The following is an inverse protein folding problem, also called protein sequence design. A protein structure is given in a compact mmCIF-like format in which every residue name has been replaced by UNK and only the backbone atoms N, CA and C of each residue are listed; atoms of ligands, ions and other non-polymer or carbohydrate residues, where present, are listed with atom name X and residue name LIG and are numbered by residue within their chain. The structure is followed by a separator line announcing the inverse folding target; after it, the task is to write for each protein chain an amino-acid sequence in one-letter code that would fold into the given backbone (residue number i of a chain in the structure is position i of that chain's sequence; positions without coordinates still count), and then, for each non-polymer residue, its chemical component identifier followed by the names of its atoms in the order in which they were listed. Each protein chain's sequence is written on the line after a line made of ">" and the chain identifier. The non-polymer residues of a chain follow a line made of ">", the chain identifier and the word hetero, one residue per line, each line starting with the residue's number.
data_IF_972863587481
#
_entry.id   IF_972863587481
#
_cell.length_a   1.000
_cell.length_b   1.000
_cell.length_c   1.000
_cell.angle_alpha   90.00
_cell.angle_beta   90.00
_cell.angle_gamma   90.00
#
_symmetry.space_group_name_H-M   'P 1'
#
loop_
_entity.id
_entity.type
_entity.pdbx_description
1 polymer ?
#
# COMPACT_ATOMS: atom_id res chain seq x y z
N UNK A 1 0.70 22.96 5.08
CA UNK A 1 0.56 21.68 5.48
C UNK A 1 -1.08 21.81 6.07
N UNK A 2 -1.68 21.45 5.32
CA UNK A 2 -3.43 21.35 5.53
C UNK A 2 -3.65 20.53 7.02
N UNK A 3 -4.34 20.81 7.39
CA UNK A 3 -4.96 19.95 8.77
C UNK A 3 -5.49 18.84 8.33
N UNK A 4 -4.89 17.19 9.05
CA UNK A 4 -5.27 16.27 9.00
C UNK A 4 -6.55 15.55 9.90
N UNK A 5 -7.67 15.49 9.42
CA UNK A 5 -8.13 14.46 10.43
C UNK A 5 -8.05 12.86 9.91
N UNK A 6 -8.85 12.25 11.05
CA UNK A 6 -8.63 10.60 10.70
C UNK A 6 -10.36 10.05 11.58
N UNK A 7 -10.83 9.52 10.64
CA UNK A 7 -12.20 8.99 11.29
C UNK A 7 -11.18 7.80 12.42
N UNK A 8 -12.11 8.11 13.86
CA UNK A 8 -11.98 7.25 14.96
C UNK A 8 -12.48 5.85 14.94
N UNK A 9 -13.70 5.98 13.44
CA UNK A 9 -13.93 4.08 13.47
C UNK A 9 -13.39 3.25 11.83
N UNK A 10 -13.47 3.78 11.41
CA UNK A 10 -12.67 3.35 10.28
C UNK A 10 -10.80 3.46 9.56
N UNK A 11 -10.14 4.95 10.82
CA UNK A 11 -9.46 5.00 10.60
C UNK A 11 -8.93 6.06 9.23
N UNK A 12 -9.29 6.26 8.20
CA UNK A 12 -9.73 6.79 7.14
C UNK A 12 -9.03 8.31 7.30
N UNK A 13 -7.75 8.87 6.86
CA UNK A 13 -7.31 10.27 7.02
C UNK A 13 -7.69 11.44 6.28
N UNK A 14 -7.90 12.18 6.12
CA UNK A 14 -8.66 12.98 4.89
C UNK A 14 -7.97 14.47 5.54
N UNK A 15 -8.11 15.50 4.17
CA UNK A 15 -7.07 17.15 4.30
C UNK A 15 -8.41 17.74 5.32
N UNK A 16 -8.63 18.65 5.54
CA UNK A 16 -9.24 19.67 6.25
C UNK A 16 -10.70 19.77 5.22
N UNK A 17 -10.70 20.19 3.90
CA UNK A 17 -11.05 20.53 2.92
C UNK A 17 -11.46 19.25 1.63
N UNK A 18 -11.62 18.20 2.68
CA UNK A 18 -12.02 16.64 2.09
C UNK A 18 -13.34 16.21 3.01
N UNK A 19 -13.29 17.10 3.74
CA UNK A 19 -14.15 16.46 4.81
C UNK A 19 -15.58 17.03 4.98
N UNK A 20 -16.63 15.82 5.28
CA UNK A 20 -18.33 16.16 4.93
C UNK A 20 -19.09 15.75 5.81
N UNK A 21 -19.92 15.41 5.98
CA UNK A 21 -21.29 15.64 7.46
C UNK A 21 -21.37 13.94 7.47
N UNK A 22 -20.40 12.88 6.92
CA UNK A 22 -19.87 11.63 6.75
C UNK A 22 -19.25 11.15 6.20
N UNK A 23 -18.24 10.51 7.33
CA UNK A 23 -17.03 9.60 6.93
C UNK A 23 -17.32 8.94 5.37
N UNK A 24 -16.71 8.95 4.32
CA UNK A 24 -16.94 8.00 2.90
C UNK A 24 -16.51 6.64 2.69
N UNK A 25 -15.93 6.52 3.65
CA UNK A 25 -15.64 5.07 3.86
C UNK A 25 -16.41 4.18 4.95
N UNK A 26 -16.89 4.30 5.73
CA UNK A 26 -17.76 4.06 6.82
C UNK A 26 -18.91 5.01 7.15
N UNK A 27 -19.66 5.45 6.12
CA UNK A 27 -20.65 6.21 7.17
C UNK A 27 -20.80 6.99 8.83
N UNK A 28 -19.52 7.09 9.67
CA UNK A 28 -19.50 7.71 10.59
C UNK A 28 -19.81 9.27 10.62
N UNK A 29 -20.79 9.52 11.42
CA UNK A 29 -20.72 11.33 11.62
C UNK A 29 -19.54 12.24 11.66
N UNK A 30 -19.48 13.22 10.84
CA UNK A 30 -18.17 14.22 11.32
C UNK A 30 -17.88 14.34 12.86
N UNK A 31 -18.14 14.38 13.67
CA UNK A 31 -17.71 13.84 15.17
C UNK A 31 -16.71 13.11 15.86
N UNK A 32 -16.95 11.74 14.69
CA UNK A 32 -16.16 10.52 14.71
C UNK A 32 -14.86 11.43 14.41
N UNK A 33 -14.74 12.35 13.56
CA UNK A 33 -13.26 12.76 12.89
C UNK A 33 -12.55 13.34 14.18
N UNK A 34 -11.14 12.87 14.40
CA UNK A 34 -9.85 13.67 15.12
C UNK A 34 -8.78 14.28 14.60
N UNK A 35 -8.59 15.93 15.08
CA UNK A 35 -7.55 16.44 14.05
C UNK A 35 -6.10 15.22 14.46
N UNK A 36 -5.58 15.34 13.87
CA UNK A 36 -4.42 14.72 13.78
C UNK A 36 -2.83 15.63 14.13
N UNK A 37 -2.23 15.42 14.91
CA UNK A 37 -1.26 16.35 15.60
C UNK A 37 -0.12 16.63 14.21
N UNK A 38 0.38 17.68 14.41
CA UNK A 38 1.25 18.20 13.79
C UNK A 38 2.43 17.30 13.51
N UNK A 39 3.31 16.35 14.82
CA UNK A 39 4.16 15.63 14.31
C UNK A 39 3.73 14.47 13.78
N UNK A 40 2.89 14.05 13.77
CA UNK A 40 2.26 12.49 13.33
C UNK A 40 1.74 12.85 11.78
N UNK A 41 1.11 14.25 11.35
CA UNK A 41 0.71 14.64 10.09
C UNK A 41 2.10 14.50 9.51
N UNK A 42 3.14 14.83 9.89
CA UNK A 42 4.24 14.86 8.99
C UNK A 42 4.98 13.95 8.88
N UNK A 43 4.94 12.63 9.74
CA UNK A 43 4.92 10.77 9.25
C UNK A 43 4.35 10.63 8.84
N UNK A 44 3.09 10.85 8.26
CA UNK A 44 1.88 10.49 7.48
C UNK A 44 2.33 11.01 6.07
N UNK A 45 2.83 12.09 6.05
CA UNK A 45 2.77 12.77 4.64
C UNK A 45 4.21 11.94 4.21
N UNK A 46 5.30 11.98 5.23
CA UNK A 46 6.58 11.30 4.56
C UNK A 46 6.58 9.89 4.18
N UNK A 47 5.21 9.10 4.88
CA UNK A 47 5.31 7.79 4.45
C UNK A 47 4.55 7.35 3.74
N UNK A 48 3.72 7.97 3.59
CA UNK A 48 2.72 8.25 1.81
C UNK A 48 3.52 8.11 1.00
N UNK A 49 4.51 8.55 0.63
CA UNK A 49 5.42 8.69 -0.43
C UNK A 49 6.16 7.52 -0.79
N UNK A 50 6.73 6.99 0.39
CA UNK A 50 7.39 5.40 0.15
C UNK A 50 6.38 4.13 0.34
N UNK A 51 4.97 4.70 1.00
CA UNK A 51 4.17 3.56 0.49
C UNK A 51 3.65 3.39 -0.80
N UNK A 52 3.54 4.11 -1.53
CA UNK A 52 2.76 4.52 -2.79
C UNK A 52 4.16 3.61 -3.62
N UNK A 53 5.53 3.81 -3.37
CA UNK A 53 6.84 3.14 -3.81
C UNK A 53 6.40 1.63 -3.72
N UNK A 54 5.79 0.90 -2.15
CA UNK A 54 5.75 -0.13 -2.16
C UNK A 54 4.42 -0.68 -2.90
N UNK A 55 3.29 0.30 -3.07
CA UNK A 55 1.81 -0.16 -3.85
C UNK A 55 2.67 -0.35 -5.60
N UNK A 56 3.96 0.95 -6.00
CA UNK A 56 4.11 0.21 -7.72
C UNK A 56 4.81 -0.80 -7.54
N UNK A 57 5.93 -1.00 -6.49
CA UNK A 57 6.78 -2.55 -6.77
C UNK A 57 5.49 -3.41 -6.04
N UNK A 58 4.50 -3.65 -5.64
CA UNK A 58 3.67 -4.86 -5.51
C UNK A 58 3.10 -4.60 -7.41
N UNK A 59 2.88 -3.64 -7.62
CA UNK A 59 2.27 -3.79 -9.09
C UNK A 59 3.10 -4.35 -9.66
N UNK A 60 4.43 -3.78 -9.98
CA UNK A 60 5.69 -4.31 -10.62
C UNK A 60 5.56 -6.26 -10.47
N UNK A 61 6.09 -6.34 -9.28
CA UNK A 61 5.69 -7.45 -9.03
C UNK A 61 4.62 -8.58 -9.72
N UNK A 62 3.21 -8.20 -9.98
CA UNK A 62 2.20 -8.39 -10.39
C UNK A 62 2.25 -8.97 -11.60
N UNK A 63 3.21 -8.02 -12.55
CA UNK A 63 3.66 -7.66 -14.00
C UNK A 63 4.88 -9.20 -13.87
N UNK A 64 5.70 -9.08 -12.67
CA UNK A 64 6.58 -10.32 -13.38
C UNK A 64 5.81 -11.42 -13.02
N UNK A 65 5.31 -11.67 -12.05
CA UNK A 65 4.84 -13.09 -11.98
C UNK A 65 3.77 -13.46 -13.22
N UNK A 66 2.95 -12.53 -13.73
CA UNK A 66 2.51 -12.59 -15.06
C UNK A 66 3.31 -13.53 -15.99
N UNK A 67 4.54 -12.53 -16.15
CA UNK A 67 5.71 -12.62 -17.36
C UNK A 67 6.26 -14.05 -17.19
N UNK A 68 6.88 -14.28 -16.12
CA UNK A 68 6.82 -15.33 -15.43
C UNK A 68 6.15 -16.51 -15.70
N UNK A 69 4.88 -16.81 -15.18
CA UNK A 69 3.88 -17.63 -15.93
C UNK A 69 3.72 -18.02 -17.43
N UNK A 70 3.77 -17.15 -18.36
CA UNK A 70 3.81 -16.91 -19.94
C UNK A 70 5.37 -17.32 -20.24
N UNK A 71 6.58 -17.56 -19.52
CA UNK A 71 7.71 -17.90 -20.16
C UNK A 71 7.57 -20.12 -19.06
N UNK A 72 6.92 -19.76 -18.52
CA UNK A 72 6.50 -21.71 -17.88
C UNK A 72 5.66 -22.25 -18.89
N UNK A 73 4.59 -21.64 -19.10
CA UNK A 73 3.85 -22.00 -20.12
C UNK A 73 4.49 -22.62 -21.33
N UNK A 74 5.35 -21.61 -22.07
CA UNK A 74 6.03 -22.14 -23.34
C UNK A 74 6.97 -22.74 -23.45
N UNK A 75 7.55 -23.05 -22.28
CA UNK A 75 8.30 -24.54 -22.01
C UNK A 75 9.23 -24.67 -23.08
N UNK A 76 10.02 -23.71 -23.43
CA UNK A 76 11.11 -23.59 -24.52
C UNK A 76 12.00 -24.57 -24.14
N UNK A 77 13.02 -24.33 -23.21
CA UNK A 77 13.77 -25.27 -22.69
C UNK A 77 13.90 -25.61 -20.80
N UNK A 78 14.73 -26.67 -20.36
CA UNK A 78 14.67 -26.91 -19.14
C UNK A 78 15.32 -25.21 -18.20
N UNK A 79 16.18 -24.58 -19.17
CA UNK A 79 17.10 -23.78 -18.21
C UNK A 79 16.36 -22.01 -18.34
N UNK A 80 15.34 -21.90 -19.75
CA UNK A 80 14.01 -20.78 -19.53
C UNK A 80 13.52 -21.22 -18.04
N UNK A 81 12.95 -22.21 -18.29
CA UNK A 81 11.41 -22.71 -17.29
C UNK A 81 12.06 -22.44 -15.83
N UNK A 82 13.36 -22.61 -15.41
CA UNK A 82 14.17 -22.48 -14.17
C UNK A 82 14.18 -21.01 -13.84
N UNK A 83 14.71 -20.02 -15.27
CA UNK A 83 14.65 -18.76 -14.54
C UNK A 83 13.15 -18.37 -14.68
N UNK A 84 12.54 -18.81 -15.21
CA UNK A 84 10.94 -18.19 -15.07
C UNK A 84 10.42 -18.60 -13.53
N UNK A 85 10.32 -20.18 -13.64
CA UNK A 85 9.86 -20.18 -11.79
C UNK A 85 10.97 -19.61 -10.91
N UNK A 86 12.21 -19.17 -11.14
CA UNK A 86 12.62 -18.64 -9.71
C UNK A 86 12.30 -16.78 -10.33
N UNK A 87 12.03 -16.50 -11.20
CA UNK A 87 11.45 -15.08 -11.18
C UNK A 87 9.78 -14.92 -10.44
N UNK A 88 9.27 -15.93 -10.73
CA UNK A 88 7.89 -16.06 -10.22
C UNK A 88 7.96 -16.62 -8.35
N UNK A 89 8.83 -17.07 -8.42
CA UNK A 89 8.88 -17.53 -6.42
C UNK A 89 9.54 -16.21 -5.90
N UNK A 90 10.35 -15.35 -6.61
CA UNK A 90 11.27 -14.17 -5.92
C UNK A 90 10.35 -12.97 -5.73
N UNK A 91 9.07 -12.54 -7.05
CA UNK A 91 8.03 -11.75 -7.33
C UNK A 91 7.10 -12.06 -6.45
N UNK A 92 6.73 -12.66 -5.82
CA UNK A 92 5.77 -13.15 -4.64
C UNK A 92 6.43 -12.99 -3.86
N UNK A 93 7.91 -13.55 -3.32
CA UNK A 93 8.34 -12.71 -1.87
C UNK A 93 8.57 -11.65 -1.94
N UNK A 94 8.85 -10.60 -2.84
CA UNK A 94 8.75 -9.10 -2.83
C UNK A 94 7.73 -8.52 -2.60
N UNK A 95 6.62 -9.25 -3.29
CA UNK A 95 5.40 -8.80 -2.71
C UNK A 95 4.93 -8.81 -1.38
N UNK A 96 5.07 -10.10 -0.37
CA UNK A 96 5.03 -9.98 0.73
C UNK A 96 5.71 -9.25 1.32
N UNK A 97 7.02 -9.00 1.36
CA UNK A 97 7.98 -8.23 2.06
C UNK A 97 7.51 -6.37 2.20
N UNK A 98 7.25 -6.53 1.03
CA UNK A 98 6.10 -4.71 0.27
C UNK A 98 5.01 -4.63 1.32
N UNK A 99 4.28 -5.35 1.42
CA UNK A 99 3.39 -5.29 2.51
C UNK A 99 3.27 -5.61 3.89
N UNK A 100 4.01 -6.23 4.08
CA UNK A 100 4.53 -5.99 5.81
C UNK A 100 5.24 -4.91 6.33
N UNK A 101 5.90 -4.08 4.99
CA UNK A 101 6.31 -2.93 5.24
C UNK A 101 5.60 -1.59 5.44
N UNK A 102 4.55 -1.76 4.62
CA UNK A 102 3.12 -0.96 4.90
C UNK A 102 2.44 -1.69 6.12
N UNK A 103 2.05 -2.10 6.42
CA UNK A 103 1.35 -3.36 7.72
C UNK A 103 2.66 -1.91 8.86
N UNK A 104 3.81 -1.97 8.50
CA UNK A 104 5.17 -2.24 10.09
C UNK A 104 4.88 -0.15 9.88
N UNK A 105 4.34 -0.20 8.99
CA UNK A 105 4.47 2.13 8.80
C UNK A 105 2.52 2.35 9.54
N UNK A 106 1.54 1.23 9.05
CA UNK A 106 0.02 1.70 9.55
C UNK A 106 0.36 1.34 10.89
N UNK A 107 0.93 0.62 11.53
CA UNK A 107 0.71 -0.33 13.21
C UNK A 107 1.30 1.03 13.88
N UNK A 108 2.26 1.98 13.37
CA UNK A 108 3.24 2.87 13.95
C UNK A 108 2.24 4.52 13.75
N UNK A 109 0.99 4.62 13.47
CA UNK A 109 0.55 5.70 12.50
C UNK A 109 1.19 6.29 11.74
N UNK A 110 1.70 5.81 10.64
CA UNK A 110 2.33 5.97 9.52
C UNK A 110 1.77 5.79 8.68
N UNK A 111 1.19 6.77 7.63
CA UNK A 111 0.08 6.10 6.53
C UNK A 111 0.70 6.11 5.48
#
# INVERSE_FOLDING_TARGET
>A
MKKLYRCEVCGIILEEDQLEDHCPKCNAPREKFSEVSAETAEKITRSEFTNDLHADLIHLCVKLEKLAEAGIADNLDPSCVKIFTRTKKYAKLLKQLAKAEIQGHISKEKW
#
